data_IF_911021068802
#
_entry.id   IF_911021068802
#
_cell.length_a   1.000
_cell.length_b   1.000
_cell.length_c   1.000
_cell.angle_alpha   90.00
_cell.angle_beta   90.00
_cell.angle_gamma   90.00
#
_symmetry.space_group_name_H-M   'P 1'
#
loop_
_entity.id
_entity.type
_entity.pdbx_description
1 polymer ?
#
# COMPACT_ATOMS: atom_id res chain seq x y z
N UNK A 1 -0.41 11.68 -17.01
CA UNK A 1 -0.12 10.79 -16.17
C UNK A 1 0.01 9.45 -16.54
N UNK A 2 1.20 8.74 -16.44
CA UNK A 2 0.88 7.26 -17.03
C UNK A 2 0.43 6.54 -16.08
N UNK A 3 0.27 6.51 -14.84
CA UNK A 3 -0.20 5.61 -13.66
C UNK A 3 -2.16 6.21 -13.60
N UNK A 4 -2.86 7.13 -14.42
CA UNK A 4 -3.42 7.54 -13.75
C UNK A 4 -5.11 6.30 -13.99
N UNK A 5 -5.55 6.48 -12.60
CA UNK A 5 -6.66 5.45 -12.70
C UNK A 5 -5.89 4.15 -12.21
N UNK A 6 -4.85 3.85 -12.12
CA UNK A 6 -4.30 2.22 -11.84
C UNK A 6 -4.16 2.29 -10.32
N UNK A 7 -4.42 1.04 -9.93
CA UNK A 7 -4.53 0.56 -8.12
C UNK A 7 -3.65 -0.44 -8.24
N UNK A 8 -2.59 0.52 -7.31
CA UNK A 8 -1.19 -0.73 -6.89
C UNK A 8 -1.41 -0.86 -5.08
N UNK A 9 -0.83 -2.15 -4.63
CA UNK A 9 -0.96 -2.36 -3.38
C UNK A 9 0.58 -2.19 -3.43
N UNK A 10 1.45 -1.91 -2.12
CA UNK A 10 2.60 -1.40 -1.80
C UNK A 10 3.04 -2.07 -0.49
N UNK A 11 3.87 -3.05 0.24
CA UNK A 11 4.17 -3.44 0.89
C UNK A 11 5.51 -2.89 0.95
N UNK A 12 5.24 -3.26 2.67
CA UNK A 12 7.23 -2.19 2.78
C UNK A 12 7.30 -1.25 3.09
N UNK A 13 6.02 -0.34 3.60
CA UNK A 13 6.25 1.38 3.29
C UNK A 13 6.87 1.55 5.28
N UNK A 14 8.31 1.57 5.62
CA UNK A 14 8.20 1.61 7.27
C UNK A 14 8.47 2.93 7.26
N UNK A 15 9.50 3.57 6.37
CA UNK A 15 9.74 5.16 6.89
C UNK A 15 9.83 5.71 5.43
N UNK A 16 10.16 7.19 5.50
CA UNK A 16 10.24 7.85 4.13
C UNK A 16 11.17 7.80 3.39
N UNK A 17 12.54 6.82 4.19
CA UNK A 17 13.61 6.68 3.77
C UNK A 17 13.65 5.22 3.04
N UNK A 18 12.54 4.50 2.77
CA UNK A 18 12.29 3.40 2.25
C UNK A 18 11.92 3.40 0.81
N UNK A 19 12.32 2.28 0.02
CA UNK A 19 12.34 1.96 -1.07
C UNK A 19 10.99 2.18 -2.01
N UNK A 20 10.49 1.15 -0.70
CA UNK A 20 8.88 1.32 -1.39
C UNK A 20 8.18 2.36 -0.76
N UNK A 21 8.52 3.34 -0.20
CA UNK A 21 7.67 4.46 0.36
C UNK A 21 8.51 5.76 -1.23
N UNK A 22 9.39 5.79 -1.40
CA UNK A 22 9.55 6.26 -2.83
C UNK A 22 8.94 5.71 -4.37
N UNK A 23 8.78 4.12 -4.21
CA UNK A 23 7.54 4.13 -5.06
C UNK A 23 6.56 4.35 -5.31
N UNK A 24 5.97 4.60 -3.51
CA UNK A 24 4.58 4.81 -3.70
C UNK A 24 4.46 6.51 -4.16
N UNK A 25 5.47 7.39 -3.93
CA UNK A 25 5.44 8.64 -4.46
C UNK A 25 5.29 8.73 -5.58
N UNK A 26 5.89 8.29 -6.33
CA UNK A 26 5.94 8.53 -7.47
C UNK A 26 5.34 7.74 -8.25
N UNK A 27 4.08 6.62 -7.63
CA UNK A 27 2.94 6.13 -8.87
C UNK A 27 2.08 7.18 -7.88
N UNK A 28 2.34 7.62 -6.93
CA UNK A 28 0.83 9.13 -6.45
C UNK A 28 0.58 10.24 -7.08
N UNK A 29 2.13 10.37 -7.57
CA UNK A 29 2.58 11.77 -8.81
C UNK A 29 2.47 11.40 -10.24
N UNK A 30 2.10 10.15 -10.50
CA UNK A 30 1.52 9.42 -12.12
C UNK A 30 0.39 9.24 -11.97
N UNK A 31 -0.56 9.66 -10.73
CA UNK A 31 -1.95 9.56 -10.86
C UNK A 31 -2.23 8.05 -10.39
N UNK A 32 -1.55 6.82 -9.74
CA UNK A 32 -2.17 6.00 -9.25
C UNK A 32 -2.69 5.93 -7.72
N UNK A 33 -3.55 5.30 -7.04
CA UNK A 33 -4.14 5.03 -6.39
C UNK A 33 -3.35 3.89 -5.59
N UNK A 34 -2.66 4.14 -4.03
CA UNK A 34 -2.08 3.49 -3.94
C UNK A 34 -2.64 3.00 -2.27
N UNK A 35 -2.61 1.47 -2.22
CA UNK A 35 -2.55 0.99 -0.86
C UNK A 35 -1.73 0.20 0.20
N UNK A 36 -1.43 0.68 1.03
CA UNK A 36 0.10 -0.06 1.61
C UNK A 36 -0.84 -1.28 2.55
N UNK A 37 0.17 -2.31 3.43
CA UNK A 37 0.22 -2.77 3.81
C UNK A 37 0.64 -2.80 5.19
N UNK A 38 0.83 -2.89 6.51
CA UNK A 38 1.83 -3.25 7.49
C UNK A 38 1.66 -4.25 8.55
N UNK A 39 2.23 -4.60 9.28
CA UNK A 39 2.07 -5.94 10.31
C UNK A 39 2.67 -5.57 11.70
N UNK A 40 1.67 -5.73 12.61
CA UNK A 40 2.31 -5.79 13.95
C UNK A 40 2.38 -4.15 14.06
N UNK A 41 3.48 -4.14 14.98
CA UNK A 41 4.51 -2.83 15.28
C UNK A 41 4.75 -2.03 14.29
N UNK A 42 5.11 -2.60 12.98
CA UNK A 42 5.41 -1.90 11.56
C UNK A 42 4.01 -1.33 11.35
N UNK A 43 3.17 -1.61 11.68
CA UNK A 43 1.61 -1.31 10.93
C UNK A 43 1.26 0.35 11.58
N UNK A 44 1.82 0.37 12.45
CA UNK A 44 1.79 2.20 13.21
C UNK A 44 2.90 2.60 12.38
N UNK A 45 4.13 2.34 11.94
CA UNK A 45 5.22 2.61 11.27
C UNK A 45 4.76 3.34 10.00
N UNK A 46 3.94 2.06 9.14
CA UNK A 46 3.53 2.12 7.41
C UNK A 46 2.46 3.88 7.99
N UNK A 47 1.28 3.33 8.68
CA UNK A 47 0.31 4.61 8.79
C UNK A 47 1.34 5.34 8.44
N UNK A 48 2.08 6.09 9.27
CA UNK A 48 3.04 7.70 9.82
C UNK A 48 3.53 7.52 8.54
N UNK A 49 3.95 6.79 7.82
CA UNK A 49 4.64 6.95 6.79
C UNK A 49 3.73 7.28 5.50
N UNK A 50 2.87 6.88 5.59
CA UNK A 50 2.18 7.17 4.25
C UNK A 50 1.34 8.32 4.55
N UNK A 51 0.92 8.90 5.51
CA UNK A 51 0.05 10.05 5.77
C UNK A 51 0.86 11.28 5.41
N UNK A 52 2.50 11.16 5.63
CA UNK A 52 3.07 12.37 4.68
C UNK A 52 3.39 12.38 3.14
N UNK A 53 2.93 10.86 2.39
CA UNK A 53 2.16 10.92 1.14
C UNK A 53 1.30 11.58 0.66
N UNK A 54 0.19 10.98 1.17
CA UNK A 54 -1.25 11.36 1.02
C UNK A 54 -2.25 10.96 2.14
N UNK A 55 -3.13 11.65 2.54
CA UNK A 55 -4.45 11.10 3.60
C UNK A 55 -5.23 10.35 3.05
N UNK A 56 -4.88 10.04 2.03
CA UNK A 56 -6.04 9.61 1.06
C UNK A 56 -5.52 7.81 1.01
N UNK A 57 -4.28 7.53 1.53
CA UNK A 57 -3.71 6.10 1.29
C UNK A 57 -4.23 5.29 2.48
N UNK A 58 -5.25 4.21 2.24
CA UNK A 58 -5.76 2.94 2.97
C UNK A 58 -4.53 2.21 3.00
N UNK A 59 -4.10 1.83 4.62
CA UNK A 59 -3.22 1.00 5.15
C UNK A 59 -4.04 -0.35 5.70
N UNK A 60 -3.68 -1.80 5.30
CA UNK A 60 -4.45 -3.01 5.78
C UNK A 60 -3.44 -3.93 6.47
N UNK A 61 -3.94 -4.24 7.27
CA UNK A 61 -2.91 -5.47 7.90
C UNK A 61 -2.60 -6.62 7.57
N UNK A 62 -1.86 -6.40 7.29
CA UNK A 62 -1.16 -8.28 6.44
C UNK A 62 -0.03 -8.68 7.04
N UNK A 63 0.33 -10.04 7.40
CA UNK A 63 1.53 -10.77 7.57
C UNK A 63 1.27 -11.48 6.27
N UNK A 64 2.66 -11.51 5.90
CA UNK A 64 3.12 -11.89 4.68
C UNK A 64 3.23 -13.56 5.01
N UNK A 65 3.63 -13.66 5.91
CA UNK A 65 4.32 -15.20 6.63
C UNK A 65 3.00 -16.02 6.64
N UNK A 66 1.56 -15.14 6.81
CA UNK A 66 0.69 -15.81 6.65
C UNK A 66 -0.02 -16.13 5.62
N UNK A 67 0.06 -17.09 5.21
CA UNK A 67 -1.15 -16.73 3.77
C UNK A 67 -2.73 -17.11 3.71
N UNK A 68 -2.98 -17.28 4.54
CA UNK A 68 -4.71 -16.57 5.28
C UNK A 68 -5.08 -15.09 5.49
N UNK A 69 -3.67 -14.68 5.95
CA UNK A 69 -3.61 -13.20 6.54
C UNK A 69 -3.51 -12.54 5.36
N UNK A 70 -2.23 -12.67 4.24
CA UNK A 70 -2.63 -12.42 2.65
C UNK A 70 -4.06 -12.68 2.06
N UNK A 71 -4.75 -13.88 1.82
CA UNK A 71 -5.75 -13.67 1.23
C UNK A 71 -6.84 -13.21 1.73
N UNK A 72 -7.26 -12.78 3.11
CA UNK A 72 -7.91 -11.57 3.67
C UNK A 72 -7.18 -10.37 3.37
N UNK A 73 -6.67 -10.05 3.39
CA UNK A 73 -5.98 -8.61 2.93
C UNK A 73 -6.35 -8.45 1.57
N UNK A 74 -5.85 -8.93 0.45
CA UNK A 74 -6.28 -9.11 -0.74
C UNK A 74 -7.80 -8.91 -1.08
N UNK A 75 -8.36 -9.51 -0.38
CA UNK A 75 -10.07 -9.65 -0.72
C UNK A 75 -10.73 -7.74 -0.26
N UNK A 76 -10.13 -7.77 1.29
CA UNK A 76 -10.45 -6.60 2.05
C UNK A 76 -9.75 -5.55 1.03
N UNK A 77 -8.66 -5.76 -0.07
CA UNK A 77 -8.67 -4.18 -0.33
C UNK A 77 -9.30 -4.16 -1.96
N UNK A 78 -9.66 -5.66 -2.37
CA UNK A 78 -10.38 -5.37 -3.47
C UNK A 78 -11.55 -4.76 -3.37
N UNK A 79 -12.19 -5.34 -2.14
CA UNK A 79 -13.56 -5.00 -1.76
C UNK A 79 -13.83 -3.43 -1.63
N UNK A 80 -12.55 -2.41 -0.72
CA UNK A 80 -12.44 -1.17 -1.23
C UNK A 80 -11.98 -0.40 -2.45
N UNK A 81 -11.13 -0.68 -3.06
CA UNK A 81 -10.93 0.17 -3.74
C UNK A 81 -11.11 -0.38 -5.35
N UNK A 82 -11.49 -2.11 -5.10
CA UNK A 82 -11.70 -2.82 -6.38
C UNK A 82 -10.53 -3.92 -7.24
N UNK A 83 -10.44 -3.89 -8.33
CA UNK A 83 -9.36 -4.41 -9.05
C UNK A 83 -7.80 -4.23 -8.81
N UNK A 84 -7.14 -4.59 -8.55
CA UNK A 84 -5.79 -4.35 -8.36
C UNK A 84 -5.06 -4.51 -9.76
N UNK A 85 -4.14 -3.62 -10.34
CA UNK A 85 -3.59 -3.40 -11.27
C UNK A 85 -1.69 -4.06 -10.73
N UNK A 86 -1.31 -3.98 -10.03
CA UNK A 86 0.21 -4.50 -9.53
C UNK A 86 0.14 -4.25 -8.01
N UNK A 87 0.92 -5.01 -7.85
CA UNK A 87 1.80 -5.40 -6.26
C UNK A 87 2.85 -5.27 -6.25
N UNK A 88 3.85 -4.40 -5.32
CA UNK A 88 4.71 -4.48 -5.25
C UNK A 88 5.10 -4.92 -4.00
N UNK A 89 6.23 -5.61 -3.90
CA UNK A 89 6.51 -6.72 -3.03
C UNK A 89 8.20 -6.33 -2.55
#
# INVERSE_FOLDING_TARGET
MILKDKKILITGILTDKSIAYASAKVAIENGATVVATGFGKGLRITERAVKRLSDDIKVFSMDIENQDEVDSAVESVKQEVGNLDGILH
#
